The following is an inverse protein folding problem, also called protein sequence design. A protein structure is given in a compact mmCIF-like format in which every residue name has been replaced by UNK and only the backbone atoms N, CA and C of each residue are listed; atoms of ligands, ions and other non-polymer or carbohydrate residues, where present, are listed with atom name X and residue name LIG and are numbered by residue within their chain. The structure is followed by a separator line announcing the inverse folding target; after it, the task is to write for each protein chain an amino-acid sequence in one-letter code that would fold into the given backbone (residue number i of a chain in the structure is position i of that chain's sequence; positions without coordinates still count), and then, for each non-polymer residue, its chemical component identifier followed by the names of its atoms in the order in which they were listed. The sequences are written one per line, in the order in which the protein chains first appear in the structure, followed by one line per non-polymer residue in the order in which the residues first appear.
data_IF_513915146508
#
_entry.id   IF_513915146508
#
_cell.length_a   1.000
_cell.length_b   1.000
_cell.length_c   1.000
_cell.angle_alpha   90.00
_cell.angle_beta   90.00
_cell.angle_gamma   90.00
#
_symmetry.space_group_name_H-M   'P 1'
#
loop_
_entity.id
_entity.type
_entity.pdbx_description
1 polymer ?
#
# COMPACT_ATOMS: atom_id res chain seq x y z
N UNK A 1 19.16 9.07 6.36
CA UNK A 1 18.17 8.37 7.12
C UNK A 1 19.18 7.85 7.26
N UNK A 2 18.72 7.44 8.89
CA UNK A 2 19.21 6.19 9.58
C UNK A 2 18.37 5.01 9.40
N UNK A 3 18.97 3.79 9.61
CA UNK A 3 18.19 2.40 9.18
C UNK A 3 16.96 2.18 9.98
N UNK A 4 17.13 2.08 11.57
CA UNK A 4 16.03 2.16 12.37
C UNK A 4 15.08 2.99 12.03
N UNK A 5 15.06 4.70 11.51
CA UNK A 5 13.68 5.14 11.46
C UNK A 5 13.31 4.78 9.85
N UNK A 6 14.54 4.14 8.88
CA UNK A 6 13.89 3.65 7.69
C UNK A 6 12.87 2.59 8.33
N UNK A 7 13.08 1.86 8.92
CA UNK A 7 12.34 0.54 9.11
C UNK A 7 11.43 0.63 9.86
N UNK A 8 11.13 1.85 10.91
CA UNK A 8 10.10 1.90 11.60
C UNK A 8 9.17 2.46 10.46
N UNK A 9 9.66 3.53 10.29
CA UNK A 9 8.73 4.33 9.51
C UNK A 9 8.02 3.65 8.17
N UNK A 10 8.71 2.55 7.43
CA UNK A 10 8.37 1.34 6.71
C UNK A 10 7.32 0.05 7.02
N UNK A 11 7.75 -0.15 8.42
CA UNK A 11 6.80 -0.83 9.29
C UNK A 11 5.55 -0.31 9.61
N UNK A 12 5.47 0.84 10.30
CA UNK A 12 4.43 1.38 10.35
C UNK A 12 3.35 2.02 8.88
N UNK A 13 4.02 1.97 8.11
CA UNK A 13 3.48 3.23 6.90
C UNK A 13 2.89 1.94 5.43
N UNK A 14 3.92 1.25 5.36
CA UNK A 14 3.71 0.36 4.19
C UNK A 14 3.59 -1.24 4.49
N UNK A 15 4.31 -2.09 5.37
CA UNK A 15 4.63 -3.48 5.54
C UNK A 15 2.99 -3.43 6.10
N UNK A 16 2.40 -2.86 7.34
CA UNK A 16 1.25 -3.18 7.17
C UNK A 16 -0.01 -3.07 6.45
N UNK A 17 -0.40 -2.14 5.70
CA UNK A 17 -0.83 -1.74 4.18
C UNK A 17 -1.13 -3.61 3.59
N UNK A 18 0.17 -3.77 3.44
CA UNK A 18 1.02 -4.42 2.15
C UNK A 18 0.40 -6.26 2.74
N UNK A 19 0.56 -6.20 3.91
CA UNK A 19 -0.20 -7.31 4.38
C UNK A 19 -1.49 -7.99 4.64
N UNK A 20 -2.08 -6.64 5.33
CA UNK A 20 -3.63 -7.24 4.87
C UNK A 20 -4.06 -6.70 3.81
N UNK A 21 -3.82 -6.13 2.35
CA UNK A 21 -4.03 -5.81 1.13
C UNK A 21 -3.87 -7.86 0.68
N UNK A 22 -2.48 -8.60 0.83
CA UNK A 22 -2.31 -9.92 0.49
C UNK A 22 -3.61 -10.59 0.99
N UNK A 23 -3.64 -10.83 2.33
CA UNK A 23 -4.69 -11.44 2.81
C UNK A 23 -5.88 -11.25 2.61
N UNK A 24 -6.28 -9.95 2.28
CA UNK A 24 -8.01 -10.05 1.98
C UNK A 24 -8.06 -10.46 0.57
N UNK A 25 -6.67 -9.88 -0.40
CA UNK A 25 -7.08 -10.11 -1.33
C UNK A 25 -7.24 -11.93 -1.74
N UNK A 26 -6.13 -12.69 -1.21
CA UNK A 26 -6.09 -14.14 -1.11
C UNK A 26 -8.18 -14.76 -0.41
N UNK A 27 -8.04 -13.79 0.37
CA UNK A 27 -9.71 -14.31 0.89
C UNK A 27 -11.01 -13.98 0.50
N UNK A 28 -10.58 -13.25 -0.66
CA UNK A 28 -11.79 -12.52 -1.54
C UNK A 28 -11.98 -13.46 -2.90
N UNK A 29 -10.74 -13.55 -3.50
CA UNK A 29 -9.98 -14.39 -4.63
C UNK A 29 -10.74 -16.36 -4.27
N UNK A 30 -10.17 -16.61 -2.95
CA UNK A 30 -10.44 -17.86 -2.88
C UNK A 30 -12.68 -18.31 -2.49
N UNK A 31 -12.82 -16.74 -2.26
CA UNK A 31 -14.38 -17.49 -1.86
C UNK A 31 -15.47 -16.95 -3.13
N UNK A 32 -14.36 -16.20 -4.12
CA UNK A 32 -15.35 -15.88 -5.43
C UNK A 32 -15.98 -14.48 -5.00
N UNK A 33 -15.41 -13.43 -3.90
CA UNK A 33 -16.30 -12.87 -3.65
C UNK A 33 -15.77 -11.14 -4.55
N UNK A 34 -16.59 -10.24 -4.82
CA UNK A 34 -16.38 -9.33 -5.56
C UNK A 34 -15.94 -8.44 -4.77
N UNK A 35 -15.54 -7.06 -4.80
CA UNK A 35 -15.37 -5.86 -4.03
C UNK A 35 -14.48 -4.76 -4.11
N UNK A 36 -14.40 -4.21 -2.58
CA UNK A 36 -12.93 -3.18 -3.23
C UNK A 36 -12.36 -2.73 -2.02
N UNK A 37 -10.94 -3.03 -2.00
CA UNK A 37 -9.47 -2.72 -1.26
C UNK A 37 -9.43 -1.04 -1.60
N UNK A 38 -9.39 -0.38 -0.19
CA UNK A 38 -9.43 1.03 -0.26
C UNK A 38 -7.75 0.87 0.63
N UNK A 39 -6.94 1.91 0.36
CA UNK A 39 -5.66 2.04 0.96
C UNK A 39 -5.31 3.35 0.97
N UNK A 40 -4.59 4.29 2.28
CA UNK A 40 -4.51 5.16 2.49
C UNK A 40 -3.18 5.49 2.33
N UNK A 41 -3.24 6.76 0.95
CA UNK A 41 -1.81 7.08 0.71
C UNK A 41 -1.31 8.51 1.05
N UNK A 42 -0.72 9.61 0.94
CA UNK A 42 -0.98 10.82 0.92
C UNK A 42 -0.16 11.70 0.05
N UNK A 43 -0.57 13.18 -0.07
CA UNK A 43 -0.04 13.81 -0.87
C UNK A 43 1.52 14.67 -1.12
N UNK A 44 1.91 13.97 0.49
CA UNK A 44 3.11 14.09 -0.15
C UNK A 44 4.05 13.53 -1.00
N UNK A 45 3.84 12.91 -1.68
CA UNK A 45 3.79 11.89 -2.85
C UNK A 45 3.73 12.77 -3.66
N UNK A 46 2.79 13.93 -4.03
CA UNK A 46 3.31 15.10 -5.03
C UNK A 46 4.26 15.93 -5.07
N UNK A 47 4.79 16.00 -4.27
CA UNK A 47 5.87 17.21 -3.55
C UNK A 47 7.07 16.61 -2.99
N UNK A 48 8.44 17.20 -2.98
CA UNK A 48 9.29 16.85 -2.21
C UNK A 48 8.84 18.20 -0.67
N UNK A 49 9.53 17.34 0.18
CA UNK A 49 9.71 18.18 1.50
C UNK A 49 10.85 17.90 2.46
N UNK A 50 11.42 18.62 2.69
CA UNK A 50 12.52 18.30 3.89
C UNK A 50 12.13 17.53 4.97
N UNK A 51 12.51 16.17 5.18
CA UNK A 51 12.40 15.92 6.61
C UNK A 51 11.32 14.51 6.03
N UNK A 52 10.18 14.32 5.40
CA UNK A 52 9.59 13.64 4.88
C UNK A 52 10.25 12.32 3.83
N UNK A 53 11.15 12.73 3.50
CA UNK A 53 11.69 11.41 2.77
C UNK A 53 11.35 9.59 3.17
N UNK A 54 11.26 9.20 4.73
CA UNK A 54 10.73 8.04 4.49
C UNK A 54 9.33 7.52 4.81
N UNK A 55 8.49 8.89 4.70
CA UNK A 55 7.43 8.38 4.94
C UNK A 55 7.01 8.87 3.19
N UNK A 56 7.33 9.65 2.73
CA UNK A 56 6.93 9.94 1.27
C UNK A 56 7.02 8.98 0.38
N UNK A 57 8.38 8.21 0.25
CA UNK A 57 8.83 7.02 -0.12
C UNK A 57 7.84 5.70 0.52
N UNK A 58 7.64 5.74 1.89
CA UNK A 58 6.54 4.61 1.87
C UNK A 58 4.80 4.94 1.70
N UNK A 59 4.61 5.72 1.25
CA UNK A 59 3.34 6.36 1.13
C UNK A 59 3.40 5.77 -0.41
N UNK A 60 4.54 6.80 -1.08
CA UNK A 60 4.65 6.49 -2.86
C UNK A 60 4.54 4.65 -2.71
N UNK A 61 5.01 4.26 -2.08
CA UNK A 61 4.66 1.95 -2.02
C UNK A 61 3.28 2.15 -1.79
N UNK A 62 2.71 3.09 -0.86
CA UNK A 62 1.16 2.02 -1.12
C UNK A 62 0.25 2.86 -2.51
N UNK A 63 0.70 3.66 -2.94
CA UNK A 63 0.33 4.38 -3.96
C UNK A 63 0.47 2.95 -5.58
N UNK A 64 1.52 2.59 -5.58
CA UNK A 64 2.18 1.54 -6.53
C UNK A 64 1.56 0.39 -6.01
N UNK A 65 1.53 0.14 -5.00
CA UNK A 65 0.54 -1.45 -4.17
C UNK A 65 -0.41 -1.22 -5.10
N UNK A 66 -1.39 -0.40 -4.88
CA UNK A 66 -3.10 0.03 -5.08
C UNK A 66 -3.20 -0.25 -6.53
N UNK A 67 -2.17 0.19 -7.55
CA UNK A 67 -2.69 0.62 -8.85
C UNK A 67 -2.06 -1.24 -8.91
N UNK A 68 -0.98 -1.94 -8.43
CA UNK A 68 -0.81 -3.55 -8.86
C UNK A 68 -1.90 -4.42 -8.42
N UNK A 69 -2.36 -3.68 -7.16
CA UNK A 69 -3.32 -5.04 -6.81
C UNK A 69 -4.60 -4.81 -7.49
N UNK A 70 -5.09 -3.66 -8.00
CA UNK A 70 -6.34 -3.26 -8.74
C UNK A 70 -5.96 -3.71 -10.23
N UNK A 71 -5.19 -4.41 -11.05
CA UNK A 71 -4.35 -4.93 -12.01
C UNK A 71 -4.53 -6.08 -12.10
N UNK A 72 -3.99 -6.99 -11.03
CA UNK A 72 -3.46 -8.22 -10.54
C UNK A 72 -5.30 -8.85 -10.14
N UNK A 73 -6.39 -7.79 -9.76
CA UNK A 73 -7.44 -8.49 -8.89
C UNK A 73 -8.95 -7.76 -9.68
N UNK A 74 -8.46 -6.93 -11.03
CA UNK A 74 -9.49 -6.48 -11.52
C UNK A 74 -10.05 -7.36 -12.61
N UNK A 75 -9.72 -8.49 -12.51
CA UNK A 75 -10.63 -9.95 -13.65
C UNK A 75 -11.61 -10.67 -12.25
N UNK A 76 -11.23 -10.82 -10.88
CA UNK A 76 -11.54 -11.12 -9.65
C UNK A 76 -13.27 -9.81 -9.72
N UNK A 77 -13.12 -9.61 -9.84
CA UNK A 77 -14.29 -8.01 -9.89
C UNK A 77 -13.75 -7.50 -8.30
N UNK A 78 -12.68 -7.48 -8.24
CA UNK A 78 -12.39 -6.57 -6.50
C UNK A 78 -11.22 -5.54 -7.35
N UNK A 79 -11.86 -4.23 -7.20
CA UNK A 79 -11.20 -2.75 -7.27
C UNK A 79 -10.42 -1.88 -5.97
#
# INVERSE_FOLDING_TARGET
TAEEDLDRVLAANFKGVLYVCQEVARSMTTRSAPGSLITMASGAVDSASAGLLCYSVAKAAVVQLTKTLATELGPHAIR
#
